data_IF_071478859635
#
_entry.id   IF_071478859635
#
_cell.length_a   1.000
_cell.length_b   1.000
_cell.length_c   1.000
_cell.angle_alpha   90.00
_cell.angle_beta   90.00
_cell.angle_gamma   90.00
#
_symmetry.space_group_name_H-M   'P 1'
#
loop_
_entity.id
_entity.type
_entity.pdbx_description
1 polymer ?
#
# COMPACT_ATOMS: atom_id res chain seq x y z
N UNK A 1 7.34 17.91 -15.75
CA UNK A 1 8.27 16.98 -15.17
C UNK A 1 8.35 15.94 -16.14
N UNK A 2 9.31 14.77 -15.84
CA UNK A 2 9.59 13.88 -16.31
C UNK A 2 8.85 12.61 -16.19
N UNK A 3 8.09 11.99 -16.69
CA UNK A 3 7.35 10.58 -16.50
C UNK A 3 8.39 9.52 -16.29
N UNK A 4 8.70 8.84 -15.41
CA UNK A 4 9.75 7.83 -15.65
C UNK A 4 8.49 5.99 -15.50
N UNK A 5 8.54 5.79 -16.58
CA UNK A 5 7.32 4.67 -16.58
C UNK A 5 7.43 4.08 -18.31
N UNK A 6 7.14 2.88 -18.20
CA UNK A 6 7.00 1.82 -19.53
C UNK A 6 8.34 1.69 -19.98
N UNK A 7 8.13 2.33 -21.66
CA UNK A 7 9.45 2.28 -22.65
C UNK A 7 10.21 3.09 -22.02
N UNK A 8 10.06 4.19 -20.96
CA UNK A 8 11.33 5.04 -20.75
C UNK A 8 11.88 4.69 -19.36
N UNK A 9 11.85 3.77 -19.14
CA UNK A 9 12.53 2.61 -17.92
C UNK A 9 13.17 2.16 -18.45
N UNK A 10 13.42 1.88 -19.62
CA UNK A 10 14.70 0.85 -19.93
C UNK A 10 15.95 2.02 -21.21
N UNK A 11 16.22 2.61 -20.33
CA UNK A 11 16.87 3.94 -20.60
C UNK A 11 18.45 3.79 -20.08
N UNK A 12 19.58 3.89 -20.49
CA UNK A 12 21.04 3.79 -19.69
C UNK A 12 20.83 5.18 -18.69
N UNK A 13 21.97 5.33 -17.71
CA UNK A 13 21.90 5.92 -16.53
C UNK A 13 22.44 7.58 -17.50
N UNK A 14 22.85 7.47 -18.41
CA UNK A 14 23.70 8.73 -18.92
C UNK A 14 22.87 9.17 -19.96
N UNK A 15 21.92 8.56 -20.54
CA UNK A 15 20.92 9.03 -21.76
C UNK A 15 19.60 9.11 -20.78
N UNK A 16 19.87 8.82 -19.38
CA UNK A 16 18.60 9.64 -18.26
C UNK A 16 18.69 10.88 -17.72
N UNK A 17 20.16 10.84 -16.83
CA UNK A 17 20.93 11.77 -16.52
C UNK A 17 20.77 13.15 -17.67
N UNK A 18 21.11 13.19 -19.24
CA UNK A 18 20.26 14.02 -19.98
C UNK A 18 19.34 14.40 -20.17
N UNK A 19 18.50 13.41 -19.80
CA UNK A 19 16.18 13.50 -19.97
C UNK A 19 16.79 14.36 -18.62
N UNK A 20 16.86 14.35 -17.91
CA UNK A 20 16.71 15.44 -16.54
C UNK A 20 16.85 16.84 -16.66
N UNK A 21 17.97 17.12 -17.14
CA UNK A 21 18.47 18.34 -17.64
C UNK A 21 16.87 18.80 -18.12
N UNK A 22 16.58 20.21 -16.96
CA UNK A 22 15.92 21.19 -17.29
C UNK A 22 14.16 20.52 -17.00
N UNK A 23 14.53 19.41 -16.06
CA UNK A 23 12.94 18.12 -15.14
C UNK A 23 13.57 18.77 -13.82
N UNK A 24 12.67 19.77 -13.55
CA UNK A 24 12.36 19.59 -12.06
C UNK A 24 11.96 18.47 -10.58
N UNK A 25 11.04 17.56 -11.85
CA UNK A 25 10.52 16.81 -10.99
C UNK A 25 10.40 15.68 -12.03
N UNK A 26 10.37 14.32 -11.40
CA UNK A 26 10.34 13.04 -11.92
C UNK A 26 9.18 12.56 -11.31
N UNK A 27 8.16 11.72 -12.29
CA UNK A 27 6.87 11.05 -11.40
C UNK A 27 7.15 9.62 -11.85
N UNK A 28 7.13 8.92 -11.01
CA UNK A 28 7.41 7.74 -11.06
C UNK A 28 6.12 6.47 -10.25
N UNK A 29 6.23 5.44 -10.65
CA UNK A 29 5.79 4.17 -9.72
C UNK A 29 6.38 2.92 -9.03
N UNK A 30 5.87 3.07 -7.72
CA UNK A 30 6.13 1.79 -6.63
C UNK A 30 6.83 0.63 -7.43
N UNK A 31 6.12 0.00 -9.00
CA UNK A 31 6.73 -0.95 -9.38
C UNK A 31 7.74 -0.70 -10.18
N UNK A 32 7.61 0.68 -10.89
CA UNK A 32 9.58 1.15 -11.50
C UNK A 32 10.43 1.02 -10.44
N UNK A 33 10.24 1.33 -8.95
CA UNK A 33 10.89 0.86 -8.58
C UNK A 33 11.42 -0.31 -7.80
N UNK A 34 10.69 -0.41 -8.00
CA UNK A 34 10.83 -2.34 -7.09
C UNK A 34 11.78 -3.54 -7.43
N UNK A 35 12.52 -3.79 -6.73
CA UNK A 35 13.60 -4.71 -6.83
C UNK A 35 12.61 -6.05 -7.36
N UNK A 36 13.15 -6.29 -8.80
CA UNK A 36 12.48 -7.59 -9.76
C UNK A 36 13.21 -8.87 -8.79
N UNK A 37 12.52 -9.59 -7.98
CA UNK A 37 13.18 -10.95 -8.24
C UNK A 37 13.30 -12.01 -9.37
N UNK A 38 14.32 -12.02 -10.20
CA UNK A 38 14.16 -13.47 -11.20
C UNK A 38 12.66 -14.43 -10.79
N UNK A 39 11.38 -14.72 -10.81
CA UNK A 39 10.80 -15.32 -10.14
C UNK A 39 11.40 -17.35 -10.26
N UNK A 40 11.07 -17.65 -9.35
CA UNK A 40 12.55 -19.22 -9.42
C UNK A 40 12.28 -20.17 -10.58
N UNK A 41 11.13 -20.20 -11.22
CA UNK A 41 10.19 -21.11 -12.15
C UNK A 41 11.06 -21.30 -13.68
N UNK A 42 12.07 -19.52 -14.03
CA UNK A 42 12.61 -19.67 -15.43
C UNK A 42 14.02 -18.99 -14.95
N UNK A 43 14.53 -19.16 -13.84
CA UNK A 43 16.18 -18.63 -13.56
C UNK A 43 17.13 -20.19 -14.21
N UNK A 44 16.90 -20.39 -15.51
CA UNK A 44 17.62 -21.12 -16.22
C UNK A 44 18.42 -20.55 -17.15
N UNK A 45 17.69 -19.20 -17.84
CA UNK A 45 19.01 -18.34 -17.83
C UNK A 45 19.74 -17.83 -17.30
N UNK A 46 21.29 -18.06 -16.94
CA UNK A 46 22.13 -18.06 -16.23
C UNK A 46 22.62 -16.53 -16.34
N UNK A 47 22.14 -15.85 -17.63
CA UNK A 47 22.67 -14.25 -17.91
C UNK A 47 21.63 -13.45 -18.18
N UNK A 48 20.43 -13.27 -17.50
CA UNK A 48 20.00 -12.31 -17.18
C UNK A 48 20.32 -11.49 -15.92
N UNK A 49 20.56 -10.53 -16.00
CA UNK A 49 21.67 -9.43 -15.13
C UNK A 49 20.24 -8.76 -14.36
N UNK A 50 20.81 -9.20 -12.77
CA UNK A 50 19.45 -8.51 -11.98
C UNK A 50 18.65 -7.15 -12.79
N UNK A 51 17.64 -6.83 -12.00
CA UNK A 51 16.87 -5.35 -12.37
C UNK A 51 17.56 -4.69 -11.69
N UNK A 52 18.33 -3.58 -12.60
CA UNK A 52 18.85 -2.55 -12.06
C UNK A 52 18.02 -1.17 -12.81
N UNK A 53 17.40 -0.46 -11.79
CA UNK A 53 17.18 0.55 -11.64
C UNK A 53 18.01 1.96 -12.01
N UNK A 54 17.83 2.43 -12.79
CA UNK A 54 18.31 3.80 -12.79
C UNK A 54 18.03 4.92 -12.15
N UNK A 55 16.92 4.91 -11.42
CA UNK A 55 16.44 5.76 -10.39
C UNK A 55 16.95 5.41 -9.06
N UNK A 56 18.21 4.59 -8.68
CA UNK A 56 18.77 4.50 -7.59
C UNK A 56 20.42 4.88 -7.64
N UNK A 57 20.47 5.40 -9.17
CA UNK A 57 21.88 6.01 -9.26
C UNK A 57 22.20 7.61 -9.13
N UNK A 58 21.06 8.06 -8.92
CA UNK A 58 20.80 9.59 -8.99
C UNK A 58 20.50 9.87 -7.16
N UNK A 59 21.08 10.94 -6.69
CA UNK A 59 20.91 11.72 -5.69
C UNK A 59 20.16 12.88 -6.01
N UNK A 60 18.93 12.27 -5.42
CA UNK A 60 17.61 13.41 -5.18
C UNK A 60 17.30 14.30 -4.35
N UNK A 61 17.24 15.56 -4.38
CA UNK A 61 17.35 16.52 -3.35
C UNK A 61 16.10 16.17 -2.63
N UNK A 62 14.40 15.54 -2.80
CA UNK A 62 13.76 15.48 -2.13
C UNK A 62 13.36 13.93 -3.05
N UNK A 63 12.45 13.15 -2.00
CA UNK A 63 11.67 11.69 -2.29
C UNK A 63 10.18 12.09 -1.97
N UNK A 64 9.07 12.03 -2.63
CA UNK A 64 7.77 11.46 -1.86
C UNK A 64 7.00 10.54 -2.15
N UNK A 65 6.83 10.17 -1.44
CA UNK A 65 5.88 8.40 -1.34
C UNK A 65 4.42 8.74 -1.10
N UNK A 66 3.73 8.76 -2.13
CA UNK A 66 2.31 8.86 -1.92
C UNK A 66 1.49 7.51 -1.47
N UNK A 67 0.68 7.84 -0.91
CA UNK A 67 -0.25 6.22 -0.53
C UNK A 67 0.97 5.38 0.18
N UNK A 68 2.25 5.59 1.23
CA UNK A 68 3.23 4.80 1.47
C UNK A 68 3.08 3.83 2.33
N UNK A 69 1.72 3.07 2.43
CA UNK A 69 0.92 2.19 3.02
C UNK A 69 1.37 0.83 1.92
N UNK A 70 1.91 1.42 0.90
CA UNK A 70 2.30 0.58 -0.20
C UNK A 70 3.55 -0.55 0.01
N UNK A 71 4.60 0.27 1.19
CA UNK A 71 5.61 0.35 1.40
C UNK A 71 5.84 -0.24 2.82
N UNK A 72 5.21 -0.33 3.42
CA UNK A 72 4.55 -1.04 5.06
C UNK A 72 5.24 -2.62 4.91
N UNK A 73 4.99 -3.25 3.94
CA UNK A 73 6.06 -4.89 4.30
C UNK A 73 7.44 -4.86 3.77
N UNK A 74 8.70 -4.99 5.00
CA UNK A 74 9.70 -4.48 4.85
C UNK A 74 10.38 -5.46 3.36
N UNK A 75 9.81 -6.96 3.45
CA UNK A 75 10.17 -8.23 3.10
C UNK A 75 9.90 -7.77 1.18
N UNK A 76 8.78 -6.78 0.65
CA UNK A 76 8.28 -6.63 -0.36
C UNK A 76 9.39 -5.98 -1.30
N UNK A 77 9.45 -6.13 -2.51
CA UNK A 77 10.16 -5.89 -3.62
C UNK A 77 9.88 -4.00 -4.27
N UNK A 78 8.96 -3.80 -3.21
CA UNK A 78 8.69 -1.86 -3.29
C UNK A 78 8.93 -1.50 -2.34
N UNK A 79 9.32 -2.04 -0.96
CA UNK A 79 10.30 -1.46 0.06
C UNK A 79 11.59 -1.63 -0.47
N UNK A 80 12.30 -2.25 -0.52
CA UNK A 80 13.47 -2.66 -0.91
C UNK A 80 13.82 -1.71 -2.23
N UNK A 81 13.23 -1.76 -3.09
CA UNK A 81 13.25 -0.70 -4.31
C UNK A 81 13.26 1.00 -3.71
N UNK A 82 12.51 1.12 -2.78
CA UNK A 82 12.28 2.42 -2.04
C UNK A 82 13.69 2.83 -1.22
N UNK A 83 13.67 1.90 -0.43
CA UNK A 83 14.63 1.81 0.31
C UNK A 83 16.25 1.88 -0.26
N UNK A 84 16.34 1.91 -1.73
CA UNK A 84 17.13 2.03 -2.66
C UNK A 84 18.00 3.37 -3.10
N UNK A 85 16.68 4.58 -3.27
CA UNK A 85 16.19 5.77 -3.50
C UNK A 85 17.10 6.54 -2.23
N UNK A 86 18.64 7.07 -2.67
CA UNK A 86 19.33 8.05 -2.68
C UNK A 86 18.79 9.73 -2.47
N UNK A 87 18.43 9.58 -1.15
CA UNK A 87 17.69 11.13 -0.60
C UNK A 87 18.30 11.08 0.56
N UNK A 88 18.05 12.74 1.11
CA UNK A 88 19.08 13.34 2.16
C UNK A 88 17.39 13.41 2.69
N UNK A 89 16.47 13.85 1.77
CA UNK A 89 14.68 14.13 2.28
C UNK A 89 13.87 12.83 1.95
N UNK A 90 13.35 12.57 2.82
CA UNK A 90 11.82 11.61 2.27
C UNK A 90 10.64 11.97 2.98
N UNK A 91 9.89 12.02 1.93
CA UNK A 91 8.45 12.56 2.84
C UNK A 91 7.29 11.22 2.31
N UNK A 92 6.72 10.66 3.51
CA UNK A 92 5.77 9.46 3.26
C UNK A 92 4.83 9.65 3.41
N UNK A 93 3.64 9.72 2.55
CA UNK A 93 2.53 10.34 2.89
C UNK A 93 1.42 9.57 2.92
N UNK A 94 0.31 9.47 3.69
CA UNK A 94 -0.47 8.16 4.05
C UNK A 94 -1.52 8.58 5.12
N UNK A 95 -2.72 8.55 4.41
CA UNK A 95 -3.75 8.01 5.58
C UNK A 95 -4.63 7.23 6.50
N UNK A 96 -3.30 6.24 6.20
CA UNK A 96 -2.85 5.23 6.98
C UNK A 96 -1.31 4.68 7.51
N UNK A 97 -1.31 4.89 8.26
CA UNK A 97 0.23 5.19 8.59
C UNK A 97 0.03 3.67 9.29
N UNK A 98 -0.54 3.37 9.86
CA UNK A 98 -1.02 2.24 10.79
C UNK A 98 -1.69 1.59 10.64
N UNK A 99 -2.05 0.20 9.75
CA UNK A 99 -3.32 -0.43 9.09
C UNK A 99 -3.47 -1.90 10.03
N UNK A 100 -2.42 -2.73 10.41
CA UNK A 100 -2.85 -3.79 11.06
C UNK A 100 -2.44 -4.00 12.03
N UNK A 101 -0.76 -3.31 11.84
CA UNK A 101 0.41 -3.62 13.21
C UNK A 101 1.54 -2.52 13.23
N UNK A 102 2.16 -2.56 14.36
CA UNK A 102 2.27 -1.55 14.78
C UNK A 102 4.40 -1.57 13.65
N UNK A 103 4.46 -3.37 13.03
CA UNK A 103 5.14 -3.30 12.30
C UNK A 103 5.04 -2.76 10.81
N UNK A 104 3.86 -1.88 10.57
CA UNK A 104 3.86 -0.87 9.63
C UNK A 104 4.26 0.09 9.94
N UNK A 105 4.30 0.82 10.90
CA UNK A 105 5.53 1.92 11.17
C UNK A 105 6.76 1.42 11.17
N UNK A 106 6.98 0.22 11.67
CA UNK A 106 8.56 -0.04 12.00
C UNK A 106 9.50 0.13 10.43
N UNK A 107 8.08 -0.34 9.42
CA UNK A 107 8.72 -0.28 8.16
C UNK A 107 9.06 0.72 7.34
N UNK A 108 8.03 1.76 7.27
CA UNK A 108 8.32 3.12 7.45
C UNK A 108 9.55 3.93 8.17
N UNK A 109 10.15 3.76 9.39
CA UNK A 109 10.73 4.16 9.95
C UNK A 109 12.48 3.62 9.50
N UNK A 110 11.87 2.71 9.19
CA UNK A 110 13.81 2.29 8.31
C UNK A 110 13.94 2.57 6.99
N UNK A 111 12.68 2.87 6.20
CA UNK A 111 12.59 3.51 4.78
C UNK A 111 13.61 5.15 5.30
N UNK A 112 12.95 5.22 6.48
CA UNK A 112 13.29 7.27 6.72
C UNK A 112 14.83 6.71 7.29
N UNK A 113 15.60 5.72 7.66
CA UNK A 113 16.86 5.41 8.85
C UNK A 113 16.40 5.74 9.74
N UNK A 114 15.68 5.99 10.55
CA UNK A 114 14.75 6.41 12.32
C UNK A 114 14.87 5.06 12.65
N UNK A 115 14.51 4.13 12.08
CA UNK A 115 14.38 2.68 13.37
C UNK A 115 15.69 2.02 14.07
N UNK A 116 16.88 2.45 13.95
CA UNK A 116 17.90 2.02 14.80
C UNK A 116 17.75 3.21 16.01
N UNK A 117 17.44 4.37 16.04
CA UNK A 117 17.10 5.30 16.90
C UNK A 117 16.07 4.79 17.99
N UNK A 118 15.02 4.60 17.27
CA UNK A 118 13.47 4.58 17.91
C UNK A 118 13.37 3.12 18.46
N UNK A 119 14.26 1.94 18.61
CA UNK A 119 14.14 0.59 18.63
C UNK A 119 14.37 0.04 19.68
N UNK A 120 15.56 1.01 20.92
CA UNK A 120 15.78 1.03 21.78
C UNK A 120 15.41 2.19 22.70
N UNK A 121 13.81 2.89 22.61
CA UNK A 121 13.82 3.77 23.43
C UNK A 121 12.54 2.88 23.91
N UNK A 122 12.49 3.47 25.49
CA UNK A 122 11.09 3.62 26.44
C UNK A 122 9.82 4.07 25.69
N UNK A 123 8.41 3.23 25.98
CA UNK A 123 7.53 3.54 25.80
C UNK A 123 7.05 5.14 25.24
N UNK A 124 7.53 5.74 26.78
CA UNK A 124 7.46 7.87 26.57
C UNK A 124 8.35 8.13 25.29
N UNK A 125 9.88 7.41 25.39
CA UNK A 125 10.67 7.91 24.27
C UNK A 125 10.45 7.71 22.79
N UNK A 126 9.58 6.63 22.98
CA UNK A 126 8.98 6.46 21.18
C UNK A 126 8.55 7.43 20.92
N UNK A 127 7.42 8.21 22.07
CA UNK A 127 6.29 9.11 21.42
C UNK A 127 7.06 10.60 21.08
N UNK A 128 7.83 10.80 22.38
CA UNK A 128 8.69 11.71 21.91
C UNK A 128 9.40 11.87 20.96
N UNK A 129 10.24 11.25 20.73
CA UNK A 129 11.17 10.44 19.50
C UNK A 129 10.06 11.01 18.15
N UNK A 130 9.03 10.65 18.34
CA UNK A 130 8.11 10.68 16.89
C UNK A 130 7.44 11.66 16.50
N UNK A 131 7.29 12.94 17.37
CA UNK A 131 6.72 14.23 17.66
C UNK A 131 7.25 14.80 16.17
N UNK A 132 8.59 15.13 16.14
CA UNK A 132 9.05 16.14 14.92
C UNK A 132 9.08 15.35 13.74
N UNK A 133 8.95 13.99 13.33
CA UNK A 133 8.58 13.81 12.66
C UNK A 133 7.23 12.99 11.59
N UNK A 134 6.30 13.20 12.13
CA UNK A 134 5.02 12.88 12.30
C UNK A 134 4.02 14.23 12.02
N UNK A 135 3.52 14.93 10.89
CA UNK A 135 2.49 15.75 10.65
C UNK A 135 1.30 15.02 10.52
N UNK A 136 -0.13 15.21 11.32
CA UNK A 136 -0.99 14.73 11.10
C UNK A 136 -1.75 16.14 10.91
N UNK A 137 -2.82 15.97 10.15
CA UNK A 137 -3.59 17.04 9.62
C UNK A 137 -5.35 16.71 9.45
N UNK A 138 -6.37 16.66 10.46
CA UNK A 138 -7.56 16.08 9.72
C UNK A 138 -8.22 17.51 8.96
N UNK A 139 -9.23 17.20 8.56
CA UNK A 139 -9.97 17.75 7.77
C UNK A 139 -10.73 18.92 8.91
N UNK A 140 -11.23 18.38 10.30
CA UNK A 140 -11.67 19.45 10.90
C UNK A 140 -10.42 20.41 11.31
N UNK A 141 -9.63 19.91 11.35
CA UNK A 141 -8.34 21.06 11.81
C UNK A 141 -7.76 21.96 10.84
N UNK A 142 -8.19 21.50 9.58
CA UNK A 142 -7.74 22.64 8.49
C UNK A 142 -9.21 23.73 8.52
N UNK A 143 -10.18 23.11 8.64
CA UNK A 143 -11.32 23.88 8.35
C UNK A 143 -12.27 23.92 7.17
N UNK A 144 -12.16 22.22 6.66
CA UNK A 144 -13.26 21.92 5.40
C UNK A 144 -13.98 21.21 6.11
N UNK A 145 -15.33 21.80 5.22
CA UNK A 145 -16.32 21.17 5.78
C UNK A 145 -16.92 20.59 4.87
N UNK A 146 -17.42 19.22 5.54
CA UNK A 146 -17.51 17.95 4.04
C UNK A 146 -19.05 18.05 4.39
N UNK A 147 -19.54 17.78 2.92
CA UNK A 147 -21.17 17.79 3.14
C UNK A 147 -21.61 16.55 4.35
N UNK A 148 -22.40 16.59 4.72
CA UNK A 148 -23.30 15.27 5.64
C UNK A 148 -23.29 14.37 4.67
N UNK A 149 -23.43 12.67 5.33
CA UNK A 149 -23.20 11.70 4.92
C UNK A 149 -24.59 11.42 4.56
N UNK A 150 -25.37 11.65 3.39
CA UNK A 150 -26.73 10.90 2.87
C UNK A 150 -27.12 9.32 2.66
N UNK A 151 -27.57 8.88 3.68
CA UNK A 151 -27.35 7.31 3.57
C UNK A 151 -28.73 7.11 3.05
N UNK A 152 -29.31 6.55 1.82
CA UNK A 152 -30.19 6.36 1.07
C UNK A 152 -30.10 4.63 1.31
N UNK A 153 -31.55 3.92 1.97
CA UNK A 153 -31.34 2.89 1.96
C UNK A 153 -32.26 2.33 0.90
N UNK A 154 -31.87 1.41 -0.18
CA UNK A 154 -32.48 0.72 -0.99
C UNK A 154 -33.73 -0.87 -0.85
N UNK A 155 -34.49 -0.63 -0.28
CA UNK A 155 -35.12 -2.26 0.33
C UNK A 155 -35.66 -2.76 -1.38
N UNK A 156 -34.70 -3.97 -1.29
CA UNK A 156 -35.05 -4.86 -2.91
C UNK A 156 -35.78 -5.75 -2.73
N UNK A 157 -37.10 -5.81 -2.66
CA UNK A 157 -38.26 -6.79 -2.16
C UNK A 157 -38.57 -8.20 -3.36
N UNK A 158 -37.79 -8.04 -4.53
CA UNK A 158 -37.61 -8.74 -5.49
C UNK A 158 -36.53 -9.40 -5.63
N UNK A 159 -35.95 -10.80 -5.70
CA UNK A 159 -35.22 -10.87 -6.46
C UNK A 159 -35.05 -11.33 -7.95
N UNK A 160 -34.48 -11.10 -8.98
CA UNK A 160 -34.23 -11.16 -10.48
C UNK A 160 -34.05 -12.79 -10.80
N UNK A 161 -34.01 -14.00 -10.12
CA UNK A 161 -33.53 -15.25 -10.53
C UNK A 161 -34.07 -15.87 -9.01
N UNK A 162 -34.64 -17.28 -9.59
CA UNK A 162 -35.20 -18.10 -8.60
C UNK A 162 -33.52 -18.71 -7.71
N UNK A 163 -31.96 -18.40 -8.69
CA UNK A 163 -31.40 -19.16 -8.40
C UNK A 163 -30.56 -18.03 -7.07
N UNK A 164 -30.78 -17.26 -7.19
CA UNK A 164 -30.61 -15.86 -6.61
C UNK A 164 -31.15 -15.49 -5.49
N UNK A 165 -32.36 -16.02 -5.14
CA UNK A 165 -33.31 -16.12 -4.06
C UNK A 165 -32.65 -17.93 -3.23
N UNK A 166 -32.39 -18.65 -4.17
CA UNK A 166 -31.76 -19.79 -3.65
C UNK A 166 -30.71 -19.88 -2.69
N UNK A 167 -29.70 -18.94 -3.30
CA UNK A 167 -28.71 -18.54 -2.70
C UNK A 167 -28.79 -17.79 -1.56
N UNK A 168 -29.32 -17.04 -1.23
CA UNK A 168 -30.10 -16.16 -0.50
C UNK A 168 -30.48 -16.76 0.63
N UNK A 169 -31.69 -17.83 0.56
CA UNK A 169 -32.29 -18.37 1.46
C UNK A 169 -30.87 -19.01 2.37
N UNK A 170 -30.32 -20.08 1.05
CA UNK A 170 -29.26 -20.89 1.97
C UNK A 170 -28.29 -20.10 2.73
N UNK A 171 -27.97 -19.18 2.17
CA UNK A 171 -26.79 -18.32 3.19
C UNK A 171 -27.43 -17.59 4.27
N UNK A 172 -29.02 -17.53 4.37
CA UNK A 172 -29.33 -17.24 6.08
C UNK A 172 -29.74 -18.71 6.56
N UNK A 173 -30.10 -19.51 6.19
CA UNK A 173 -29.82 -20.63 6.99
C UNK A 173 -28.44 -20.77 7.37
N UNK A 174 -27.59 -20.70 6.99
CA UNK A 174 -26.28 -21.02 7.57
C UNK A 174 -25.71 -20.11 8.65
N UNK A 175 -26.38 -19.00 8.20
CA UNK A 175 -25.98 -17.70 9.70
C UNK A 175 -26.97 -18.33 10.52
N UNK A 176 -27.94 -18.68 10.76
CA UNK A 176 -29.05 -18.97 11.74
C UNK A 176 -28.10 -20.18 12.66
N UNK A 177 -28.08 -21.00 11.67
CA UNK A 177 -26.86 -21.77 12.46
C UNK A 177 -25.89 -21.75 12.95
N UNK A 178 -25.21 -21.22 12.76
CA UNK A 178 -24.08 -20.50 13.77
C UNK A 178 -23.91 -19.97 14.78
N UNK A 179 -24.90 -19.15 15.08
CA UNK A 179 -25.34 -18.67 16.06
C UNK A 179 -24.42 -17.32 15.98
N UNK A 180 -23.69 -16.39 15.04
CA UNK A 180 -22.91 -15.94 14.36
C UNK A 180 -23.75 -14.25 14.23
N UNK A 181 -23.46 -13.24 15.09
CA UNK A 181 -24.48 -12.59 14.98
C UNK A 181 -23.79 -11.55 13.98
N UNK A 182 -24.32 -11.92 12.61
CA UNK A 182 -24.32 -11.28 11.38
C UNK A 182 -24.15 -9.73 11.67
N UNK A 183 -23.32 -9.24 11.77
CA UNK A 183 -23.01 -7.55 11.08
C UNK A 183 -22.31 -7.37 9.57
N UNK A 184 -23.35 -6.30 9.36
CA UNK A 184 -22.93 -5.72 7.69
C UNK A 184 -21.70 -5.93 7.39
N UNK A 185 -20.43 -5.91 7.83
CA UNK A 185 -19.26 -6.31 7.83
C UNK A 185 -18.34 -7.71 7.17
N UNK A 186 -19.06 -8.72 7.92
CA UNK A 186 -18.95 -10.26 7.80
C UNK A 186 -19.75 -10.94 6.99
N UNK A 187 -20.96 -10.34 6.73
CA UNK A 187 -21.89 -10.78 5.12
C UNK A 187 -21.10 -11.35 3.69
N UNK A 188 -20.94 -10.54 3.96
CA UNK A 188 -19.67 -10.40 2.41
C UNK A 188 -18.29 -11.24 2.19
N UNK A 189 -18.00 -11.31 3.14
CA UNK A 189 -16.69 -12.47 3.94
C UNK A 189 -17.38 -13.66 3.84
N UNK A 190 -18.30 -14.12 4.11
CA UNK A 190 -19.13 -15.27 4.50
C UNK A 190 -19.41 -15.99 3.51
N UNK A 191 -20.01 -14.94 2.15
CA UNK A 191 -20.21 -14.90 0.67
C UNK A 191 -19.43 -15.62 0.02
N UNK A 192 -18.45 -14.98 0.02
CA UNK A 192 -16.96 -15.03 -0.68
C UNK A 192 -16.45 -16.16 -0.46
N UNK A 193 -16.40 -16.09 0.68
CA UNK A 193 -15.87 -17.98 1.23
C UNK A 193 -16.62 -18.63 0.69
N UNK A 194 -17.90 -18.79 0.87
CA UNK A 194 -18.76 -19.92 0.20
C UNK A 194 -18.78 -20.13 -1.50
N UNK A 195 -18.77 -19.00 -2.44
CA UNK A 195 -18.60 -18.78 -3.49
C UNK A 195 -17.10 -19.63 -3.71
N UNK A 196 -15.99 -19.24 -3.34
CA UNK A 196 -14.86 -19.68 -3.14
C UNK A 196 -14.24 -20.92 -3.38
N UNK A 197 -15.03 -21.57 -2.04
CA UNK A 197 -14.70 -23.06 -1.17
C UNK A 197 -15.54 -24.04 -1.24
N UNK A 198 -16.89 -23.41 -1.37
CA UNK A 198 -17.84 -24.21 -1.40
C UNK A 198 -18.66 -25.12 0.40
N UNK A 199 -17.60 -24.10 1.49
CA UNK A 199 -17.91 -24.52 2.58
C UNK A 199 -17.71 -22.48 3.53
N UNK A 200 -19.00 -22.72 4.53
CA UNK A 200 -18.94 -21.64 5.34
C UNK A 200 -17.79 -21.52 6.27
N UNK A 201 -17.81 -20.64 6.47
CA UNK A 201 -16.16 -20.12 7.45
C UNK A 201 -16.77 -21.15 8.97
N UNK A 202 -15.71 -21.35 9.65
CA UNK A 202 -15.68 -22.11 10.87
C UNK A 202 -16.58 -21.07 11.61
#
# INVERSE_FOLDING_TARGET
PYVFHGAKSKISLDKFKIALKGQPIVITTYSMVSTRQSSGKKAKNINKKPYDCVLWYINWTRVVCDEAHHVRNVKSNKHKGVAKLNTGIMWLLTGTPIQNHNNDLYSQLKILGLFKHFAGLSQMGKVQFLYPYIMLRTKAGLGIEMPPLEIETIVVDKYDSEAEKNIITYVHSLLNFTNVQVNHENVDQHILTYLNTGHPLP
#
